data_IF_593041391262
#
_entry.id   IF_593041391262
#
_cell.length_a   1.000
_cell.length_b   1.000
_cell.length_c   1.000
_cell.angle_alpha   90.00
_cell.angle_beta   90.00
_cell.angle_gamma   90.00
#
_symmetry.space_group_name_H-M   'P 1'
#
loop_
_entity.id
_entity.type
_entity.pdbx_description
1 polymer ?
#
# COMPACT_ATOMS: atom_id res chain seq x y z
N UNK A 1 15.87 -11.88 16.64
CA UNK A 1 14.86 -12.47 16.76
C UNK A 1 14.06 -11.19 16.39
N UNK A 2 12.72 -11.50 15.62
CA UNK A 2 11.60 -10.81 15.37
C UNK A 2 11.19 -9.81 16.09
N UNK A 3 11.05 -8.69 15.97
CA UNK A 3 10.99 -7.86 17.47
C UNK A 3 10.00 -6.70 17.52
N UNK A 4 9.44 -6.22 18.10
CA UNK A 4 8.53 -4.96 17.77
C UNK A 4 9.81 -3.86 18.70
N UNK A 5 10.20 -2.95 17.96
CA UNK A 5 11.28 -1.84 18.30
C UNK A 5 10.35 -0.82 19.49
N UNK A 6 8.92 -0.31 18.47
CA UNK A 6 8.47 0.53 19.18
C UNK A 6 6.96 0.71 19.08
N UNK A 7 6.25 0.77 19.86
CA UNK A 7 4.71 1.11 19.31
C UNK A 7 4.47 2.46 19.80
N UNK A 8 3.73 2.92 19.00
CA UNK A 8 3.04 4.72 19.33
C UNK A 8 1.48 4.56 19.36
N UNK A 9 0.80 4.30 20.55
CA UNK A 9 -0.37 4.03 20.81
C UNK A 9 -1.49 5.09 20.10
N UNK A 10 -1.34 6.23 20.55
CA UNK A 10 -1.94 7.02 19.70
C UNK A 10 -1.16 7.98 18.35
N UNK A 11 -1.10 7.52 17.74
CA UNK A 11 -0.45 8.20 16.59
C UNK A 11 -2.19 9.30 15.53
N UNK A 12 -2.91 8.70 15.64
CA UNK A 12 -3.82 9.49 14.81
C UNK A 12 -5.25 9.38 16.09
N UNK A 13 -6.47 10.70 15.98
CA UNK A 13 -7.79 10.73 16.51
C UNK A 13 -8.49 9.43 16.19
N UNK A 14 -8.40 8.72 15.04
CA UNK A 14 -8.69 7.80 14.57
C UNK A 14 -8.65 6.53 13.94
N UNK A 15 -9.28 5.80 13.73
CA UNK A 15 -8.14 4.68 12.87
C UNK A 15 -7.35 5.06 11.47
N UNK A 16 -6.14 4.35 11.57
CA UNK A 16 -5.24 4.43 10.44
C UNK A 16 -5.28 3.33 9.59
N UNK A 17 -5.95 3.60 8.20
CA UNK A 17 -6.04 2.71 7.18
C UNK A 17 -4.94 3.14 6.44
N UNK A 18 -4.25 3.63 6.09
CA UNK A 18 -2.85 4.32 4.89
C UNK A 18 -2.05 3.90 5.38
N UNK A 19 -0.61 3.58 5.26
CA UNK A 19 0.68 3.98 5.69
C UNK A 19 1.63 3.32 4.23
N UNK A 20 2.40 4.62 4.25
CA UNK A 20 3.36 4.19 3.17
C UNK A 20 4.87 4.89 3.30
N UNK A 21 6.14 3.61 3.17
CA UNK A 21 6.89 4.23 4.28
C UNK A 21 8.40 4.26 2.60
N UNK A 22 8.97 5.40 3.04
CA UNK A 22 10.28 5.76 2.03
C UNK A 22 11.51 6.15 2.32
N UNK A 23 12.21 5.70 2.17
CA UNK A 23 13.55 6.30 2.52
C UNK A 23 14.47 5.72 1.30
N UNK A 24 15.18 7.29 1.19
CA UNK A 24 16.35 7.98 0.34
C UNK A 24 17.81 6.55 0.36
N UNK A 25 17.67 5.79 -0.81
CA UNK A 25 18.98 4.95 -0.67
C UNK A 25 20.17 5.18 -1.09
N UNK A 26 20.70 6.86 -1.46
CA UNK A 26 21.95 7.35 -2.09
C UNK A 26 21.66 7.71 -0.52
N UNK A 27 21.25 8.14 0.12
CA UNK A 27 21.53 9.06 1.95
C UNK A 27 20.88 8.30 2.90
N UNK A 28 21.28 7.40 3.07
CA UNK A 28 20.86 6.19 3.91
C UNK A 28 20.80 6.52 5.56
N UNK A 29 21.75 7.55 5.69
CA UNK A 29 21.78 8.32 6.54
C UNK A 29 20.36 9.28 6.72
N UNK A 30 19.86 9.53 5.78
CA UNK A 30 18.46 10.20 6.30
C UNK A 30 17.22 9.37 6.95
N UNK A 31 16.60 9.94 7.67
CA UNK A 31 15.66 9.20 8.49
C UNK A 31 14.55 8.67 7.48
N UNK A 32 14.24 7.27 7.31
CA UNK A 32 13.14 7.37 6.80
C UNK A 32 11.75 8.42 7.03
N UNK A 33 10.97 8.54 5.70
CA UNK A 33 9.64 9.10 5.46
C UNK A 33 8.44 8.29 5.98
N UNK A 34 8.04 7.95 7.07
CA UNK A 34 6.55 7.44 6.72
C UNK A 34 5.07 7.89 6.80
N UNK A 35 4.31 7.89 5.84
CA UNK A 35 3.28 8.56 5.89
C UNK A 35 2.22 7.68 5.96
N UNK A 36 1.07 8.69 6.98
CA UNK A 36 0.16 7.73 7.17
C UNK A 36 -1.35 8.59 7.03
N UNK A 37 -2.14 8.11 6.36
CA UNK A 37 -3.46 8.36 6.50
C UNK A 37 -4.61 8.23 6.98
N UNK A 38 -5.41 8.62 8.05
CA UNK A 38 -6.42 8.19 8.98
C UNK A 38 -8.01 8.39 8.92
N UNK A 39 -8.89 7.60 9.55
CA UNK A 39 -10.46 8.62 9.42
C UNK A 39 -10.52 9.76 10.37
N UNK A 40 -9.61 10.52 10.49
CA UNK A 40 -9.83 11.71 11.20
C UNK A 40 -9.19 12.47 10.59
N UNK A 41 -9.88 12.54 9.15
CA UNK A 41 -9.50 13.30 7.89
C UNK A 41 -7.92 13.57 7.83
N UNK A 42 -6.99 13.23 8.01
CA UNK A 42 -5.42 13.87 8.03
C UNK A 42 -4.40 13.21 7.51
N UNK A 43 -3.77 13.47 7.00
CA UNK A 43 -2.27 13.03 6.81
C UNK A 43 -1.50 13.26 7.80
N UNK A 44 -0.29 12.27 8.41
CA UNK A 44 0.81 12.41 9.17
C UNK A 44 1.79 12.23 8.47
N UNK A 45 3.20 12.84 8.43
CA UNK A 45 4.46 12.38 7.82
C UNK A 45 5.01 12.59 9.74
N UNK A 46 5.76 11.57 9.28
CA UNK A 46 6.89 10.95 10.54
C UNK A 46 8.42 10.64 9.76
N UNK A 47 8.96 11.29 10.65
CA UNK A 47 10.69 10.59 10.79
C UNK A 47 10.61 9.16 11.31
N UNK A 48 11.31 8.15 10.70
CA UNK A 48 11.54 7.32 11.39
C UNK A 48 13.30 6.95 11.49
N UNK A 49 14.03 7.08 12.31
CA UNK A 49 15.37 6.91 12.59
C UNK A 49 15.37 5.09 11.79
N UNK A 50 17.28 5.08 11.47
CA UNK A 50 17.72 3.27 11.22
C UNK A 50 17.11 2.58 12.06
N UNK A 51 17.29 2.70 13.45
CA UNK A 51 17.03 2.34 14.44
C UNK A 51 15.32 1.46 14.88
N UNK A 52 14.31 2.56 14.17
CA UNK A 52 12.99 2.19 14.33
C UNK A 52 12.52 2.67 15.70
N UNK A 53 13.55 3.15 16.88
CA UNK A 53 12.75 3.58 17.99
C UNK A 53 12.12 4.92 18.47
N UNK A 54 12.82 5.61 17.38
CA UNK A 54 12.44 6.86 16.95
C UNK A 54 11.47 7.45 15.79
N UNK A 55 10.46 7.25 16.55
CA UNK A 55 9.70 7.75 15.73
C UNK A 55 9.14 9.50 16.08
N UNK A 56 9.39 10.31 15.25
CA UNK A 56 9.07 12.11 15.58
C UNK A 56 7.51 12.08 14.29
N UNK A 57 6.54 12.81 14.93
CA UNK A 57 5.88 13.66 13.98
C UNK A 57 6.58 14.83 13.22
N UNK A 58 7.02 15.14 11.88
CA UNK A 58 7.35 16.30 11.44
C UNK A 58 5.99 17.28 10.96
N UNK A 59 5.00 16.34 10.37
CA UNK A 59 4.00 17.42 9.96
C UNK A 59 2.51 16.66 10.20
N UNK A 60 1.25 17.60 10.57
CA UNK A 60 0.00 17.16 10.07
C UNK A 60 -0.36 17.57 9.03
N UNK A 61 -1.07 17.07 8.40
CA UNK A 61 -1.37 17.50 6.91
C UNK A 61 -3.04 17.70 7.07
N UNK A 62 -3.44 19.10 6.72
CA UNK A 62 -5.31 19.01 6.53
C UNK A 62 -5.94 19.35 5.37
N UNK A 63 -6.82 18.83 4.62
CA UNK A 63 -7.34 19.70 3.90
C UNK A 63 -7.93 18.45 2.92
N UNK A 64 -8.63 17.19 3.54
CA UNK A 64 -9.37 15.87 3.11
C UNK A 64 -10.51 16.64 4.19
N UNK A 65 -11.51 16.59 3.99
CA UNK A 65 -13.35 16.51 4.55
C UNK A 65 -13.90 15.41 4.81
N UNK A 66 -13.57 14.42 4.70
CA UNK A 66 -13.52 13.05 5.14
C UNK A 66 -12.55 12.05 5.50
N UNK A 67 -12.37 11.07 6.25
CA UNK A 67 -11.37 9.88 6.30
C UNK A 67 -10.23 9.62 4.68
N UNK A 68 -9.08 9.51 5.06
CA UNK A 68 -8.07 9.36 4.29
C UNK A 68 -8.04 8.05 3.80
N UNK A 69 -8.36 7.35 2.99
CA UNK A 69 -8.55 5.66 2.31
C UNK A 69 -6.93 5.27 1.93
N UNK A 70 -6.03 5.92 1.56
CA UNK A 70 -4.74 5.35 0.65
C UNK A 70 -3.57 6.49 0.77
N UNK A 71 -2.51 6.49 1.16
CA UNK A 71 -1.17 7.27 0.29
C UNK A 71 -0.23 6.73 -0.12
N UNK A 72 0.50 7.07 -0.80
CA UNK A 72 1.84 6.82 -1.48
C UNK A 72 2.42 7.74 -1.71
N UNK A 73 3.97 7.04 -1.50
CA UNK A 73 4.92 8.08 -1.62
C UNK A 73 5.38 7.97 -2.97
N UNK A 74 5.78 8.58 -3.98
CA UNK A 74 6.32 8.45 -5.51
C UNK A 74 7.61 7.87 -5.40
N UNK A 75 7.66 6.91 -6.42
CA UNK A 75 8.97 6.38 -6.57
C UNK A 75 10.34 6.98 -6.33
N UNK A 76 10.51 7.98 -6.53
CA UNK A 76 11.51 9.56 -6.29
C UNK A 76 11.56 9.94 -4.55
N UNK A 77 10.73 9.27 -4.33
CA UNK A 77 10.16 10.41 -2.86
C UNK A 77 10.43 11.39 -2.71
N UNK A 78 10.26 12.61 -3.64
CA UNK A 78 9.90 13.77 -3.37
C UNK A 78 8.29 14.13 -3.46
N UNK A 79 7.56 13.36 -3.38
CA UNK A 79 6.01 13.72 -3.61
C UNK A 79 5.67 12.32 -2.72
N UNK A 80 4.14 12.66 -2.40
CA UNK A 80 3.55 11.85 -1.62
C UNK A 80 1.99 11.78 -2.06
N UNK A 81 0.80 11.22 -2.48
CA UNK A 81 -0.48 11.15 -2.67
C UNK A 81 -1.33 10.59 -1.75
N UNK A 82 -2.40 11.50 -1.41
CA UNK A 82 -3.47 11.04 -0.56
C UNK A 82 -4.77 10.58 -1.18
N UNK A 83 -5.68 10.11 -1.12
CA UNK A 83 -6.87 9.91 -1.45
C UNK A 83 -8.23 9.70 -0.14
N UNK A 84 -9.32 10.26 -0.07
CA UNK A 84 -10.00 10.56 0.64
C UNK A 84 -11.60 10.04 0.55
N UNK A 85 -12.51 9.46 1.12
CA UNK A 85 -13.81 9.26 0.88
C UNK A 85 -14.81 10.37 0.26
N UNK A 86 -13.98 11.58 0.37
CA UNK A 86 -14.30 13.27 0.10
C UNK A 86 -14.10 13.14 -1.31
N UNK A 87 -13.90 12.08 -1.83
CA UNK A 87 -13.53 11.97 -3.78
C UNK A 87 -12.66 12.79 -4.27
N UNK A 88 -11.26 13.50 -3.27
CA UNK A 88 -10.62 14.14 -3.86
C UNK A 88 -9.24 13.08 -3.97
N UNK A 89 -8.03 13.38 -4.08
CA UNK A 89 -6.77 13.59 -4.49
C UNK A 89 -6.06 14.31 -4.05
N UNK A 90 -5.44 14.50 -3.01
CA UNK A 90 -4.73 15.02 -2.82
C UNK A 90 -3.03 15.15 -3.24
N UNK A 91 -2.05 15.79 -3.72
CA UNK A 91 -0.82 15.84 -4.03
C UNK A 91 -0.01 16.75 -3.07
N UNK A 92 0.80 16.25 -2.64
CA UNK A 92 1.93 17.06 -1.55
C UNK A 92 3.43 17.21 -2.30
N UNK A 93 3.95 17.59 -1.77
CA UNK A 93 5.58 18.13 -1.32
C UNK A 93 6.06 17.41 -0.42
N UNK A 94 7.43 15.94 -0.77
CA UNK A 94 7.61 15.70 0.87
C UNK A 94 8.74 16.44 1.54
N UNK A 95 9.31 17.40 0.97
CA UNK A 95 10.11 18.10 1.47
C UNK A 95 9.35 19.28 2.57
N UNK A 96 8.80 20.01 1.51
CA UNK A 96 7.88 21.28 2.16
C UNK A 96 6.49 21.11 2.90
N UNK A 97 6.07 19.82 2.57
CA UNK A 97 4.70 19.36 3.30
C UNK A 97 3.50 20.26 2.70
N UNK A 98 3.83 20.77 1.66
CA UNK A 98 2.77 21.94 0.92
C UNK A 98 1.94 21.22 -0.06
N UNK A 99 0.69 21.67 -0.20
CA UNK A 99 -0.01 20.58 -0.97
C UNK A 99 -0.20 21.47 -2.41
N UNK A 100 0.71 20.48 -3.16
CA UNK A 100 0.74 21.03 -4.66
C UNK A 100 -0.63 20.76 -5.45
N UNK A 101 -1.48 19.68 -5.44
CA UNK A 101 -2.84 19.74 -5.60
C UNK A 101 -3.78 19.41 -4.90
N UNK A 102 -5.16 19.56 -5.64
CA UNK A 102 -6.41 18.96 -5.44
C UNK A 102 -7.19 18.41 -6.65
N UNK A 103 -7.75 17.52 -6.82
CA UNK A 103 -7.80 16.64 -7.88
C UNK A 103 -9.28 15.75 -7.81
N UNK A 104 -10.38 16.63 -7.80
CA UNK A 104 -11.78 16.02 -7.65
C UNK A 104 -11.99 15.00 -8.53
N UNK A 105 -11.84 13.41 -8.36
CA UNK A 105 -12.15 12.33 -8.76
C UNK A 105 -13.77 12.27 -9.64
N UNK A 106 -14.32 12.80 -9.15
CA UNK A 106 -15.62 13.06 -9.60
C UNK A 106 -16.80 11.75 -8.58
N UNK A 107 -17.95 11.85 -8.90
CA UNK A 107 -19.15 11.19 -8.31
C UNK A 107 -18.46 10.17 -7.65
N UNK A 108 -18.01 9.53 -8.69
CA UNK A 108 -17.69 7.78 -8.16
C UNK A 108 -15.94 7.41 -7.57
N UNK A 109 -16.52 7.78 -5.72
CA UNK A 109 -15.56 7.43 -5.11
C UNK A 109 -13.84 7.05 -5.61
N UNK A 110 -13.32 7.80 -5.46
CA UNK A 110 -12.03 7.80 -5.29
C UNK A 110 -11.48 6.41 -4.29
N UNK A 111 -11.24 5.15 -4.56
CA UNK A 111 -10.66 4.49 -3.17
C UNK A 111 -9.02 4.60 -2.89
N UNK A 112 -8.32 4.02 -3.57
CA UNK A 112 -6.73 3.56 -3.51
C UNK A 112 -5.80 4.38 -4.70
N UNK A 113 -4.79 4.94 -4.12
CA UNK A 113 -3.67 5.81 -5.24
C UNK A 113 -2.44 5.47 -5.33
N UNK A 114 -2.42 5.44 -6.70
CA UNK A 114 -0.54 4.62 -6.68
C UNK A 114 0.12 5.73 -7.77
N UNK A 115 1.39 6.13 -7.61
CA UNK A 115 1.51 6.69 -8.66
C UNK A 115 2.61 5.24 -10.43
N UNK A 116 2.63 6.24 -11.06
CA UNK A 116 3.28 5.17 -12.16
C UNK A 116 4.90 4.99 -11.65
N UNK A 117 5.60 4.75 -12.60
CA UNK A 117 6.66 4.56 -12.35
C UNK A 117 7.69 5.72 -12.49
N UNK A 118 7.57 6.39 -13.34
CA UNK A 118 8.11 8.19 -13.64
C UNK A 118 7.56 8.74 -12.67
N UNK A 119 6.30 8.52 -11.96
CA UNK A 119 5.89 9.49 -11.53
C UNK A 119 5.32 11.13 -12.20
N UNK A 120 5.14 10.32 -13.43
CA UNK A 120 4.26 11.38 -13.94
C UNK A 120 2.38 11.43 -14.37
N UNK A 121 2.30 10.41 -13.38
CA UNK A 121 1.03 10.25 -13.16
C UNK A 121 0.15 9.66 -12.05
N UNK A 122 -0.77 9.82 -11.36
CA UNK A 122 -1.55 9.14 -10.21
C UNK A 122 -2.63 8.47 -10.55
N UNK A 123 -2.54 7.12 -10.50
CA UNK A 123 -3.78 6.37 -10.70
C UNK A 123 -4.78 6.27 -9.42
N UNK A 124 -6.45 6.17 -9.48
CA UNK A 124 -7.22 5.65 -8.67
C UNK A 124 -8.24 5.02 -8.97
N UNK A 125 -8.32 3.76 -8.04
CA UNK A 125 -9.57 3.02 -8.52
C UNK A 125 -10.81 3.38 -8.00
N UNK A 126 -12.27 3.52 -8.31
CA UNK A 126 -13.06 3.51 -8.28
C UNK A 126 -13.85 2.77 -8.62
N UNK A 127 -15.45 3.06 -7.75
CA UNK A 127 -16.47 2.09 -7.26
C UNK A 127 -17.09 1.38 -9.12
N UNK A 128 -16.90 1.96 -10.01
CA UNK A 128 -17.12 0.97 -11.58
C UNK A 128 -16.37 -0.05 -12.09
N UNK A 129 -14.99 -0.23 -10.82
CA UNK A 129 -13.97 -0.85 -11.58
C UNK A 129 -13.03 -0.41 -12.70
N UNK A 130 -13.15 0.96 -12.79
CA UNK A 130 -12.01 1.43 -13.62
C UNK A 130 -10.77 1.89 -12.37
N UNK A 131 -9.78 2.53 -12.84
CA UNK A 131 -8.73 3.10 -12.94
C UNK A 131 -8.78 4.86 -13.87
N UNK A 132 -8.86 5.17 -12.80
CA UNK A 132 -8.73 6.95 -13.33
C UNK A 132 -6.67 7.58 -13.37
N UNK A 133 -6.57 7.89 -14.29
CA UNK A 133 -5.33 8.26 -14.65
C UNK A 133 -5.59 9.71 -14.65
N UNK A 134 -4.49 10.36 -14.01
CA UNK A 134 -4.73 11.90 -13.66
C UNK A 134 -2.83 12.08 -13.49
N UNK A 135 -2.82 14.01 -14.40
CA UNK A 135 -1.69 14.27 -14.90
C UNK A 135 -1.40 15.02 -13.44
N UNK A 136 0.21 14.45 -13.09
CA UNK A 136 0.42 14.99 -11.78
C UNK A 136 1.00 16.24 -11.70
N UNK A 137 1.40 17.14 -13.06
CA UNK A 137 1.93 18.52 -13.40
C UNK A 137 0.73 19.29 -13.36
N UNK A 138 -0.43 18.78 -14.20
CA UNK A 138 -1.55 19.42 -14.67
C UNK A 138 -3.24 19.32 -13.79
N UNK A 139 -3.18 17.90 -12.75
CA UNK A 139 -4.39 17.61 -12.33
C UNK A 139 -5.45 16.72 -12.93
N UNK A 140 -4.97 17.16 -13.86
CA UNK A 140 -6.39 16.81 -15.05
C UNK A 140 -6.54 15.24 -15.39
N UNK A 141 -7.58 14.74 -15.77
CA UNK A 141 -7.59 13.60 -15.82
C UNK A 141 -7.71 13.45 -17.56
N UNK A 142 -6.61 12.08 -17.77
CA UNK A 142 -5.92 12.21 -18.92
C UNK A 142 -6.47 10.84 -19.83
N UNK A 143 -6.57 9.51 -18.92
CA UNK A 143 -6.93 8.80 -19.43
C UNK A 143 -7.80 7.66 -17.89
N UNK A 144 -8.99 6.89 -18.62
CA UNK A 144 -9.69 6.01 -17.86
C UNK A 144 -9.28 4.60 -18.38
N UNK A 145 -8.70 3.77 -17.29
CA UNK A 145 -8.49 2.55 -17.93
C UNK A 145 -9.38 1.33 -17.01
N UNK A 146 -9.46 0.71 -18.49
CA UNK A 146 -11.03 -0.12 -18.16
C UNK A 146 -10.42 -1.35 -17.51
N UNK A 147 -10.94 -1.79 -16.18
CA UNK A 147 -10.39 -3.27 -15.59
C UNK A 147 -11.07 -4.62 -15.99
N UNK A 148 -12.35 -4.63 -16.76
CA UNK A 148 -13.19 -5.37 -16.95
C UNK A 148 -13.98 -5.76 -15.50
N UNK A 149 -13.77 -5.52 -14.30
CA UNK A 149 -14.02 -5.82 -13.06
C UNK A 149 -15.08 -5.13 -12.37
N UNK A 150 -14.82 -5.34 -10.76
CA UNK A 150 -16.20 -4.48 -10.38
C UNK A 150 -15.29 -3.39 -9.46
N UNK A 151 -15.57 -2.29 -8.49
CA UNK A 151 -15.23 -1.46 -7.62
C UNK A 151 -13.49 -2.08 -7.40
N UNK A 152 -12.30 -1.64 -7.52
CA UNK A 152 -10.94 -1.33 -7.51
C UNK A 152 -10.95 -1.10 -6.62
N UNK A 153 -10.69 -1.99 -5.62
CA UNK A 153 -10.10 -1.70 -4.38
C UNK A 153 -8.73 -2.13 -4.00
N UNK A 154 -7.65 -2.43 -4.86
CA UNK A 154 -6.51 -2.30 -4.53
C UNK A 154 -5.90 -2.11 -5.71
N UNK A 155 -4.90 -1.16 -6.26
CA UNK A 155 -3.83 -0.83 -6.83
C UNK A 155 -2.41 -1.09 -6.73
N UNK A 156 -1.13 -1.66 -7.67
CA UNK A 156 0.21 -1.74 -7.32
C UNK A 156 1.08 -1.26 -8.88
N UNK A 157 1.69 -0.50 -9.15
CA UNK A 157 2.67 -0.49 -10.40
C UNK A 157 3.95 -1.56 -9.79
N UNK A 158 4.53 -2.18 -11.04
CA UNK A 158 5.32 -2.91 -11.38
C UNK A 158 6.49 -1.94 -11.10
N UNK A 159 7.75 -2.66 -10.31
CA UNK A 159 8.68 -1.34 -10.07
C UNK A 159 9.96 -1.21 -11.89
N UNK A 160 9.28 -2.04 -12.62
CA UNK A 160 9.75 -2.26 -13.95
C UNK A 160 9.20 -0.91 -14.85
N UNK A 161 7.99 -0.54 -14.38
CA UNK A 161 6.68 -0.10 -14.97
C UNK A 161 5.85 -0.75 -15.96
N UNK A 162 6.44 -1.81 -16.36
CA UNK A 162 5.30 -2.93 -16.93
C UNK A 162 3.91 -2.90 -16.92
N UNK A 163 4.00 -3.66 -15.60
CA UNK A 163 2.42 -3.58 -14.66
C UNK A 163 1.75 -3.13 -14.00
N UNK A 164 0.44 -2.44 -14.49
CA UNK A 164 -0.26 -2.00 -13.37
C UNK A 164 -1.28 -3.20 -13.19
N UNK A 165 -1.66 -3.47 -11.74
CA UNK A 165 -2.60 -4.88 -11.24
C UNK A 165 -3.42 -4.05 -10.30
N UNK A 166 -5.02 -4.12 -10.47
CA UNK A 166 -6.10 -3.62 -9.73
C UNK A 166 -6.59 -4.94 -9.21
N UNK A 167 -7.16 -5.06 -7.81
CA UNK A 167 -7.88 -5.86 -6.77
C UNK A 167 -9.07 -5.66 -7.02
N UNK A 168 -10.26 -6.55 -7.54
CA UNK A 168 -11.56 -6.05 -7.63
C UNK A 168 -12.34 -6.66 -6.22
N UNK A 169 -13.29 -5.75 -6.07
CA UNK A 169 -14.09 -6.49 -5.21
C UNK A 169 -14.84 -7.84 -5.14
N UNK A 170 -14.72 -8.10 -6.51
CA UNK A 170 -15.23 -9.59 -6.70
C UNK A 170 -14.27 -10.92 -6.30
N UNK A 171 -13.33 -10.34 -6.39
CA UNK A 171 -11.69 -11.75 -5.91
C UNK A 171 -11.01 -11.37 -7.13
N UNK A 172 -11.44 -10.62 -8.34
CA UNK A 172 -10.37 -11.04 -9.68
C UNK A 172 -9.60 -9.94 -9.61
N UNK A 173 -8.42 -9.90 -10.00
CA UNK A 173 -7.32 -9.03 -10.60
C UNK A 173 -6.84 -9.11 -11.79
N UNK A 174 -7.22 -7.60 -12.12
CA UNK A 174 -7.11 -6.99 -13.83
C UNK A 174 -5.79 -6.76 -13.38
N UNK A 175 -4.73 -7.58 -14.69
CA UNK A 175 -3.65 -6.83 -15.03
C UNK A 175 -3.48 -5.75 -16.55
N UNK A 176 -2.94 -4.79 -16.56
CA UNK A 176 -2.81 -4.13 -17.48
C UNK A 176 -1.42 -3.60 -17.52
N UNK A 177 -1.05 -3.58 -19.55
CA UNK A 177 0.04 -3.03 -19.87
C UNK A 177 0.58 -1.22 -19.10
N UNK A 178 1.25 -1.37 -18.20
CA UNK A 178 1.54 -0.06 -17.73
C UNK A 178 1.88 1.55 -18.87
N UNK A 179 2.48 0.70 -19.52
CA UNK A 179 3.15 1.93 -20.37
C UNK A 179 1.78 2.56 -21.42
N UNK A 180 0.85 1.48 -21.65
CA UNK A 180 -0.42 2.07 -22.37
C UNK A 180 -1.44 2.27 -21.67
N UNK A 181 -1.53 1.34 -20.36
CA UNK A 181 -2.74 1.50 -19.92
C UNK A 181 -3.90 0.36 -20.83
N UNK A 182 -3.19 -0.46 -21.28
CA UNK A 182 -4.48 -1.27 -22.06
C UNK A 182 -4.59 -2.33 -21.00
N UNK A 183 -5.56 -3.13 -20.70
CA UNK A 183 -6.35 -4.23 -20.37
C UNK A 183 -5.15 -5.32 -20.97
N UNK A 184 -5.02 -6.90 -20.30
CA UNK A 184 -3.53 -7.32 -20.77
C UNK A 184 -4.88 -8.62 -20.16
N UNK A 185 -4.80 -8.99 -18.78
CA UNK A 185 -5.35 -10.35 -18.44
C UNK A 185 -5.75 -9.89 -17.32
N UNK A 186 -6.89 -11.36 -17.10
CA UNK A 186 -7.42 -11.22 -15.41
C UNK A 186 -7.22 -12.41 -14.74
N UNK A 187 -6.28 -12.22 -13.54
CA UNK A 187 -6.27 -13.21 -12.57
C UNK A 187 -6.58 -13.76 -11.75
N UNK A 188 -7.29 -15.02 -11.73
CA UNK A 188 -8.24 -15.31 -11.35
C UNK A 188 -8.09 -16.60 -10.05
N UNK A 189 -8.37 -16.33 -8.76
CA UNK A 189 -8.18 -17.17 -7.82
C UNK A 189 -8.87 -17.06 -6.70
N UNK A 190 -9.09 -15.87 -6.07
CA UNK A 190 -9.90 -15.46 -4.80
C UNK A 190 -11.16 -15.35 -5.02
N UNK A 191 -11.97 -15.81 -3.91
CA UNK A 191 -13.05 -15.87 -4.20
C UNK A 191 -13.97 -14.75 -3.24
N UNK A 192 -13.36 -13.75 -2.86
CA UNK A 192 -13.58 -12.43 -2.28
C UNK A 192 -12.87 -11.30 -2.54
N UNK A 193 -13.02 -10.40 -1.79
CA UNK A 193 -12.31 -9.03 -2.23
C UNK A 193 -10.96 -8.94 -2.33
N UNK A 194 -10.07 -8.40 -2.99
CA UNK A 194 -8.83 -8.66 -3.18
C UNK A 194 -8.81 -6.85 -2.38
N UNK A 195 -7.54 -6.85 -1.21
CA UNK A 195 -7.95 -5.69 0.11
C UNK A 195 -6.24 -4.94 -0.66
N UNK A 196 -5.18 -5.71 -0.92
CA UNK A 196 -3.97 -5.29 -1.37
C UNK A 196 -3.16 -6.26 -2.31
N UNK A 197 -2.24 -5.88 -2.92
CA UNK A 197 -1.43 -6.27 -3.94
C UNK A 197 -0.01 -5.57 -3.63
N UNK A 198 1.16 -6.33 -4.15
CA UNK A 198 2.52 -5.85 -4.11
C UNK A 198 3.39 -6.49 -5.28
N UNK A 199 3.89 -5.78 -5.81
CA UNK A 199 5.07 -6.30 -6.59
C UNK A 199 6.15 -7.08 -6.46
N UNK A 200 7.00 -7.93 -6.83
CA UNK A 200 8.25 -8.27 -6.03
C UNK A 200 9.14 -7.25 -6.75
N UNK A 201 10.32 -6.73 -5.79
CA UNK A 201 11.24 -5.63 -6.19
C UNK A 201 12.08 -5.91 -7.73
N UNK A 202 12.35 -7.17 -8.39
CA UNK A 202 12.31 -7.90 -9.22
C UNK A 202 11.29 -7.91 -10.55
N UNK A 203 9.82 -6.87 -10.42
CA UNK A 203 8.75 -7.19 -10.88
C UNK A 203 8.76 -8.65 -11.40
N UNK A 204 9.27 -9.98 -10.82
CA UNK A 204 8.96 -11.16 -11.47
C UNK A 204 7.36 -12.05 -10.71
N UNK A 205 6.89 -11.35 -9.61
CA UNK A 205 5.86 -11.79 -8.76
C UNK A 205 5.32 -11.00 -8.50
N UNK A 206 3.69 -11.25 -8.67
CA UNK A 206 2.55 -10.65 -7.84
C UNK A 206 2.27 -10.86 -6.64
N UNK A 207 2.19 -10.46 -4.89
CA UNK A 207 1.14 -10.95 -4.36
C UNK A 207 -0.12 -10.23 -4.39
N UNK A 208 -1.23 -10.79 -3.74
CA UNK A 208 -2.66 -10.51 -3.98
C UNK A 208 -2.67 -11.13 -2.31
N UNK A 209 -3.69 -9.96 -1.88
CA UNK A 209 -4.07 -10.53 -0.53
C UNK A 209 -5.89 -10.08 -0.37
N UNK A 210 -5.94 -11.27 0.23
CA UNK A 210 -8.29 -11.41 0.25
C UNK A 210 -8.72 -11.58 1.00
N UNK A 211 -10.23 -11.02 1.25
CA UNK A 211 -11.06 -11.52 2.46
C UNK A 211 -11.29 -12.61 2.66
N UNK A 212 -10.62 -13.68 1.56
CA UNK A 212 -10.87 -15.54 1.73
C UNK A 212 -9.85 -15.76 2.41
N UNK A 213 -8.87 -14.58 3.07
CA UNK A 213 -7.85 -15.34 3.80
C UNK A 213 -6.52 -16.19 3.92
N UNK A 214 -6.35 -15.90 2.42
CA UNK A 214 -4.97 -16.33 1.81
C UNK A 214 -4.29 -14.85 1.26
N UNK A 215 -3.10 -15.67 0.51
CA UNK A 215 -2.11 -14.62 -0.04
C UNK A 215 -2.19 -15.77 -0.89
N UNK A 216 -2.36 -14.92 -2.62
CA UNK A 216 -1.64 -15.81 -3.87
C UNK A 216 -0.63 -15.00 -4.01
N UNK A 217 0.44 -15.66 -4.57
CA UNK A 217 1.77 -15.59 -5.70
C UNK A 217 1.55 -15.79 -6.83
N UNK A 218 1.33 -14.93 -7.98
CA UNK A 218 1.47 -15.23 -9.27
C UNK A 218 2.57 -14.90 -9.35
N UNK A 219 3.14 -16.18 -10.66
CA UNK A 219 4.63 -15.61 -11.70
C UNK A 219 4.26 -14.80 -12.54
N UNK A 220 4.83 -13.70 -13.32
CA UNK A 220 4.55 -12.63 -14.48
C UNK A 220 5.06 -13.59 -15.41
N UNK A 221 5.97 -14.06 -15.38
CA UNK A 221 6.63 -14.96 -16.94
C UNK A 221 5.61 -15.45 -17.43
N UNK A 222 4.68 -16.27 -16.88
CA UNK A 222 3.61 -17.46 -17.54
C UNK A 222 2.14 -16.66 -17.02
N UNK A 223 2.29 -15.98 -16.06
CA UNK A 223 0.66 -15.87 -14.96
C UNK A 223 -0.04 -17.36 -14.06
N UNK A 224 0.93 -18.13 -13.91
CA UNK A 224 0.69 -18.81 -13.30
C UNK A 224 0.29 -18.59 -11.46
N UNK A 225 -0.27 -19.12 -10.45
CA UNK A 225 -0.54 -19.42 -8.92
C UNK A 225 0.52 -20.27 -9.25
N UNK A 226 2.05 -19.83 -8.05
CA UNK A 226 3.10 -20.28 -7.32
C UNK A 226 3.34 -20.60 -6.44
N UNK A 227 1.92 -19.80 -5.75
CA UNK A 227 1.39 -20.08 -4.04
C UNK A 227 0.25 -19.49 -3.56
N UNK A 228 -0.13 -19.85 -2.55
CA UNK A 228 -1.19 -20.20 -1.83
C UNK A 228 -1.25 -20.26 -0.66
N UNK A 229 -0.91 -18.48 0.21
CA UNK A 229 -0.42 -18.91 1.81
C UNK A 229 -1.62 -19.12 2.38
N UNK A 230 -1.42 -19.55 3.38
CA UNK A 230 -2.41 -19.90 4.10
C UNK A 230 -2.19 -20.04 6.18
N UNK A 231 -3.21 -18.59 6.36
CA UNK A 231 -2.46 -19.11 8.15
C UNK A 231 -3.24 -17.96 8.89
N UNK A 232 -4.37 -17.03 8.40
CA UNK A 232 -4.72 -15.85 8.74
C UNK A 232 -5.88 -16.30 8.77
N UNK A 233 -6.54 -16.26 10.16
CA UNK A 233 -7.73 -16.40 10.30
C UNK A 233 -9.21 -15.58 10.00
N UNK A 234 -8.47 -14.41 9.63
CA UNK A 234 -9.66 -13.29 9.32
C UNK A 234 -9.44 -12.67 8.12
N UNK A 235 -10.04 -11.81 7.07
CA UNK A 235 -9.80 -11.00 6.13
C UNK A 235 -8.23 -10.30 5.94
N UNK A 236 -7.09 -10.80 5.41
CA UNK A 236 -6.07 -10.21 5.04
C UNK A 236 -5.90 -8.77 4.13
N UNK A 237 -5.56 -7.55 4.90
CA UNK A 237 -6.11 -6.43 4.56
C UNK A 237 -4.72 -5.88 3.80
N UNK A 238 -3.56 -6.34 3.91
CA UNK A 238 -2.43 -5.79 3.86
C UNK A 238 -1.24 -6.73 3.52
N UNK A 239 -0.38 -6.66 2.58
CA UNK A 239 0.94 -7.64 1.90
C UNK A 239 2.07 -6.36 1.59
N UNK A 240 3.20 -6.63 2.02
CA UNK A 240 4.16 -5.62 1.19
C UNK A 240 5.64 -6.78 1.30
N UNK A 241 6.43 -6.71 0.19
CA UNK A 241 7.96 -7.45 -0.27
C UNK A 241 8.96 -6.41 0.62
N UNK A 242 9.65 -7.46 1.17
CA UNK A 242 10.86 -6.73 1.68
C UNK A 242 11.88 -6.44 0.23
N UNK A 243 12.75 -5.54 0.54
CA UNK A 243 13.62 -4.95 -0.40
C UNK A 243 14.23 -5.93 -1.03
N UNK A 244 14.60 -6.69 -0.58
CA UNK A 244 15.83 -8.33 -1.18
C UNK A 244 14.50 -9.07 -2.08
N UNK A 245 13.15 -8.94 -1.45
CA UNK A 245 12.20 -10.19 -2.55
C UNK A 245 12.30 -11.09 -2.21
N UNK A 246 12.89 -11.72 -0.83
CA UNK A 246 13.19 -13.34 -0.16
C UNK A 246 12.35 -13.03 0.61
N UNK A 247 11.41 -12.31 1.53
CA UNK A 247 10.46 -12.31 2.40
C UNK A 247 9.33 -11.16 2.11
N UNK A 248 8.08 -11.65 2.56
CA UNK A 248 7.05 -10.33 2.43
C UNK A 248 6.20 -10.92 3.99
N UNK A 249 5.59 -9.94 4.08
CA UNK A 249 4.80 -9.20 5.13
C UNK A 249 3.55 -9.40 5.13
N UNK A 250 2.49 -9.66 5.48
CA UNK A 250 0.88 -9.85 5.77
C UNK A 250 0.47 -9.54 6.91
N UNK A 251 -0.57 -8.42 7.34
CA UNK A 251 -1.43 -8.01 8.19
C UNK A 251 -3.18 -8.08 7.78
N UNK A 252 -3.96 -8.51 8.67
CA UNK A 252 -4.99 -9.00 8.81
C UNK A 252 -5.66 -8.07 10.03
N UNK A 253 -7.27 -8.74 9.38
CA UNK A 253 -8.42 -8.70 10.32
C UNK A 253 -8.45 -9.32 11.74
N UNK A 254 -7.48 -9.79 11.69
CA UNK A 254 -7.02 -10.98 12.93
C UNK A 254 -5.88 -10.80 13.80
N UNK A 255 -5.89 -9.64 14.02
CA UNK A 255 -4.91 -8.47 14.54
C UNK A 255 -3.38 -9.05 14.79
N UNK A 256 -2.86 -10.19 13.52
CA UNK A 256 -1.82 -10.39 13.70
C UNK A 256 -0.64 -10.07 12.16
N UNK A 257 0.46 -9.84 12.46
CA UNK A 257 1.14 -9.93 11.20
C UNK A 257 2.29 -11.10 10.97
N UNK A 258 2.45 -11.08 10.15
CA UNK A 258 2.75 -12.85 9.64
C UNK A 258 3.70 -12.32 8.15
N UNK A 259 4.96 -12.96 8.45
CA UNK A 259 6.43 -12.77 8.22
C UNK A 259 6.33 -14.29 7.01
N UNK A 260 6.91 -13.80 6.14
CA UNK A 260 6.77 -15.51 4.82
C UNK A 260 7.95 -15.75 4.21
N UNK A 261 8.48 -16.83 4.12
CA UNK A 261 9.65 -17.18 3.30
C UNK A 261 8.89 -17.51 2.25
N UNK A 262 9.72 -16.50 0.33
CA UNK A 262 9.38 -16.86 -0.57
C UNK A 262 9.30 -17.86 -1.08
N UNK A 263 10.91 -18.66 -0.58
CA UNK A 263 11.18 -19.66 -0.90
C UNK A 263 10.04 -21.19 -0.64
N UNK A 264 10.50 -21.17 0.68
CA UNK A 264 9.82 -22.18 1.27
C UNK A 264 7.61 -22.19 1.38
N UNK A 265 7.45 -21.31 0.80
CA UNK A 265 6.24 -20.69 1.05
C UNK A 265 5.81 -20.79 2.62
N UNK A 266 6.48 -20.61 3.62
CA UNK A 266 5.85 -20.81 4.70
C UNK A 266 5.97 -19.67 6.03
N UNK A 267 4.97 -19.52 6.90
CA UNK A 267 5.20 -18.61 8.09
C UNK A 267 6.48 -19.09 8.56
N UNK A 268 7.39 -17.58 8.56
CA UNK A 268 8.56 -17.87 9.89
C UNK A 268 8.80 -17.07 10.54
N UNK A 269 7.77 -16.08 10.87
CA UNK A 269 7.49 -15.76 11.99
C UNK A 269 5.55 -15.07 12.12
N UNK A 270 5.32 -15.12 13.10
CA UNK A 270 3.98 -14.21 13.71
C UNK A 270 4.12 -13.58 14.69
N UNK A 271 3.96 -12.29 14.57
CA UNK A 271 3.08 -11.34 15.79
C UNK A 271 1.63 -11.64 15.80
N UNK A 272 1.72 -12.33 16.86
CA UNK A 272 0.37 -12.54 17.60
C UNK A 272 -0.35 -11.20 18.61
N UNK A 273 -1.22 -10.35 18.12
CA UNK A 273 -1.61 -9.14 18.48
C UNK A 273 -1.07 -8.31 18.84
N UNK A 274 -0.67 -8.24 17.19
CA UNK A 274 0.76 -7.11 17.23
C UNK A 274 -0.45 -5.44 17.33
N UNK A 275 -1.85 -5.60 17.12
CA UNK A 275 -2.53 -4.46 17.50
C UNK A 275 -3.53 -4.83 17.83
N UNK A 276 -4.25 -3.94 18.77
CA UNK A 276 -5.40 -4.73 19.90
C UNK A 276 -7.03 -4.79 18.87
N UNK A 277 -6.79 -4.17 17.88
CA UNK A 277 -7.74 -4.73 16.55
C UNK A 277 -6.83 -4.00 15.16
N UNK A 278 -8.10 -4.84 14.18
CA UNK A 278 -7.82 -4.35 12.71
C UNK A 278 -6.77 -4.17 12.16
N UNK A 279 -5.35 -4.88 11.74
CA UNK A 279 -4.18 -4.20 11.01
C UNK A 279 -4.56 -3.80 9.18
N UNK A 280 -4.51 -2.09 9.12
CA UNK A 280 -4.83 -2.06 7.66
C UNK A 280 -4.02 -2.30 6.67
N UNK A 281 -2.88 -1.61 7.43
CA UNK A 281 -1.50 -1.59 6.25
C UNK A 281 -0.45 -1.98 6.97
N UNK A 282 0.82 -2.60 6.35
CA UNK A 282 2.44 -3.02 6.42
C UNK A 282 2.88 -2.53 5.30
N UNK A 283 3.88 -1.62 5.95
CA UNK A 283 5.16 -1.68 4.89
C UNK A 283 6.29 -1.77 5.27
N UNK A 284 7.19 -1.86 4.48
CA UNK A 284 8.46 -2.30 4.76
C UNK A 284 9.30 -0.66 4.61
N UNK A 285 10.11 -0.87 5.54
CA UNK A 285 11.21 0.45 5.43
C UNK A 285 12.77 -0.27 5.56
N UNK A 286 13.74 0.53 5.46
CA UNK A 286 14.77 0.43 5.56
C UNK A 286 15.56 -1.12 6.66
N UNK A 287 16.75 -1.34 6.13
CA UNK A 287 17.12 -1.99 7.07
C UNK A 287 16.57 -3.03 7.77
N UNK A 288 15.78 -3.50 6.77
CA UNK A 288 14.39 -4.69 7.07
C UNK A 288 13.81 -4.13 8.81
N UNK A 289 13.01 -2.80 8.71
CA UNK A 289 12.09 -2.27 9.34
C UNK A 289 10.94 -2.44 9.15
N UNK A 290 9.71 -2.88 9.55
CA UNK A 290 7.96 -3.17 9.39
C UNK A 290 7.81 -1.96 10.32
N UNK A 291 6.90 -1.29 8.86
CA UNK A 291 5.90 -0.96 9.72
C UNK A 291 4.32 -1.19 9.76
N UNK A 292 3.90 -1.60 10.39
CA UNK A 292 1.66 -1.52 10.73
C UNK A 292 1.27 -0.31 11.01
N UNK A 293 0.13 -0.58 10.89
CA UNK A 293 -1.10 0.70 11.37
C UNK A 293 -2.30 0.20 10.97
N UNK A 294 -3.35 0.78 12.07
CA UNK A 294 -4.55 -0.40 12.52
C UNK A 294 -5.81 0.51 12.69
N UNK A 295 -6.74 0.19 13.20
CA UNK A 295 -7.52 0.12 13.75
C UNK A 295 -7.49 0.86 15.10
N UNK A 296 -6.78 0.12 16.36
CA UNK A 296 -6.38 0.68 17.35
C UNK A 296 -5.74 2.57 17.38
N UNK A 297 -5.71 2.85 16.32
CA UNK A 297 -4.85 4.32 16.00
C UNK A 297 -3.81 4.04 16.24
N UNK A 298 -2.59 3.12 16.25
CA UNK A 298 -1.25 3.28 16.56
C UNK A 298 -0.82 2.76 15.25
N UNK A 299 0.90 3.44 15.93
CA UNK A 299 1.76 2.85 14.37
C UNK A 299 3.03 1.29 15.33
N UNK A 300 2.89 0.57 15.10
CA UNK A 300 4.45 -0.44 15.33
C UNK A 300 5.23 -0.14 14.14
N UNK A 301 6.28 -0.40 15.00
CA UNK A 301 7.93 -0.57 13.68
C UNK A 301 8.44 -1.30 14.77
N UNK A 302 9.04 -2.77 13.91
CA UNK A 302 9.27 -4.01 14.03
C UNK A 302 10.64 -4.04 13.48
N UNK A 303 11.27 -4.80 13.67
CA UNK A 303 12.50 -5.31 13.18
C UNK A 303 12.34 -6.58 12.75
N UNK A 304 12.40 -7.30 11.81
CA UNK A 304 12.77 -8.72 10.88
C UNK A 304 14.25 -8.83 10.60
N UNK A 305 14.89 -9.89 11.10
CA UNK A 305 15.49 -10.63 11.00
C UNK A 305 16.00 -12.11 9.96
N UNK A 306 16.85 -11.90 9.05
CA UNK A 306 16.72 -13.10 8.54
C UNK A 306 16.51 -14.21 9.25
#
# INVERSE_FOLDING_TARGET
MNTIEKRLEVAHDEAIWAADWYHNVDNPLEPGKLVTGALDDTVKVWSVDDSGQNITLEKTLLGHSLGVVSTVIDPSGKMFASSSLDSNISIWDLETYEKKKSIDSGPLECWTVQFTRDSQYVLSGNGDGKIEMFSVETGKKEKSLETKGKMALSLAVSPDGKWIACGGSNGLVALLDGPTGNFFKTLEGHAMPVRALAFSPDSSLLLTASDDKHVKIYALQDFSVVGTMSGHSSWVLGVAFSADGQTFATCSADKSIRIWDLETKSCSHTFPDAHSDQIWSVVWGPKNKLASVGEDKAINIYTIMK
#
